data_IF_995034990410
#
_entry.id   IF_995034990410
#
_cell.length_a   1.000
_cell.length_b   1.000
_cell.length_c   1.000
_cell.angle_alpha   90.00
_cell.angle_beta   90.00
_cell.angle_gamma   90.00
#
_symmetry.space_group_name_H-M   'P 1'
#
loop_
_entity.id
_entity.type
_entity.pdbx_description
1 polymer ?
#
# COMPACT_ATOMS: atom_id res chain seq x y z
N UNK A 1 -2.79 -0.99 0.78
CA UNK A 1 -3.98 -2.27 1.27
C UNK A 1 -3.03 -3.49 2.26
N UNK A 2 -4.25 -3.34 3.43
CA UNK A 2 -3.67 -4.52 4.02
C UNK A 2 -3.77 -6.20 3.23
N UNK A 3 -2.99 -7.02 3.96
CA UNK A 3 -2.61 -8.16 3.65
C UNK A 3 -3.58 -9.32 4.07
N UNK A 4 -4.03 -9.76 3.29
CA UNK A 4 -5.06 -11.00 4.03
C UNK A 4 -4.67 -12.04 3.57
N UNK A 5 -5.27 -12.80 4.45
CA UNK A 5 -4.69 -14.52 4.57
C UNK A 5 -5.71 -15.08 4.54
N UNK A 6 -5.71 -16.64 4.12
CA UNK A 6 -6.75 -17.65 4.53
C UNK A 6 -6.17 -18.97 4.89
N UNK A 7 -6.50 -20.06 5.45
CA UNK A 7 -5.65 -21.18 5.80
C UNK A 7 -6.84 -22.05 5.82
N UNK A 8 -7.19 -22.91 5.39
CA UNK A 8 -8.37 -24.04 5.03
C UNK A 8 -7.86 -25.25 6.63
N UNK A 9 -8.89 -24.84 7.31
CA UNK A 9 -8.89 -25.99 8.55
C UNK A 9 -9.12 -27.29 8.45
N UNK A 10 -10.37 -27.27 7.25
CA UNK A 10 -10.94 -28.95 7.25
C UNK A 10 -10.95 -29.35 6.17
N UNK A 11 -11.13 -30.56 5.61
CA UNK A 11 -10.61 -31.07 4.35
C UNK A 11 -9.08 -31.29 4.11
N UNK A 12 -8.94 -31.93 2.80
CA UNK A 12 -7.75 -31.99 2.10
C UNK A 12 -7.05 -30.96 1.10
N UNK A 13 -8.35 -30.58 0.45
CA UNK A 13 -8.32 -29.33 -0.88
C UNK A 13 -9.75 -28.48 -0.66
N UNK A 14 -10.00 -27.87 -1.10
CA UNK A 14 -10.78 -26.79 -1.55
C UNK A 14 -10.33 -25.74 -2.85
N UNK A 15 -11.45 -25.55 -4.09
CA UNK A 15 -11.14 -24.67 -5.00
C UNK A 15 -12.30 -23.62 -4.47
N UNK A 16 -11.79 -22.30 -4.15
CA UNK A 16 -12.96 -21.15 -4.18
C UNK A 16 -12.77 -20.48 -5.48
N UNK A 17 -13.51 -21.31 -6.64
CA UNK A 17 -14.15 -20.92 -8.04
C UNK A 17 -14.37 -19.53 -8.28
N UNK A 18 -15.10 -18.87 -7.47
CA UNK A 18 -15.01 -17.16 -7.73
C UNK A 18 -14.30 -16.19 -7.52
N UNK A 19 -13.18 -16.67 -6.98
CA UNK A 19 -11.74 -15.62 -6.55
C UNK A 19 -10.69 -16.43 -7.56
N UNK A 20 -10.64 -17.89 -7.92
CA UNK A 20 -9.80 -18.24 -8.87
C UNK A 20 -8.83 -18.80 -7.56
N UNK A 21 -9.22 -19.27 -6.60
CA UNK A 21 -8.23 -19.20 -5.49
C UNK A 21 -8.36 -20.92 -4.96
N UNK A 22 -7.01 -21.73 -4.85
CA UNK A 22 -7.06 -23.08 -4.61
C UNK A 22 -6.36 -23.27 -2.91
N UNK A 23 -6.71 -23.92 -2.34
CA UNK A 23 -6.00 -23.92 -0.74
C UNK A 23 -5.67 -25.90 -0.46
N UNK A 24 -5.17 -25.81 0.00
CA UNK A 24 -4.31 -26.70 0.49
C UNK A 24 -4.46 -26.80 2.47
N UNK A 25 -5.48 -27.89 3.06
CA UNK A 25 -5.03 -28.02 4.30
C UNK A 25 -4.12 -27.64 4.90
N UNK A 26 -3.88 -26.82 5.69
CA UNK A 26 -2.72 -25.78 6.45
C UNK A 26 -2.01 -25.14 5.73
N UNK A 27 -1.89 -24.89 4.67
CA UNK A 27 -1.31 -23.93 3.41
C UNK A 27 -2.12 -22.36 3.88
N UNK A 28 -1.31 -21.75 3.92
CA UNK A 28 -1.20 -20.13 4.40
C UNK A 28 -1.32 -19.39 3.09
N UNK A 29 -2.63 -18.91 2.10
CA UNK A 29 -2.71 -18.26 0.97
C UNK A 29 -2.89 -17.12 1.30
N UNK A 30 -2.47 -15.82 0.11
CA UNK A 30 -2.64 -14.30 0.30
C UNK A 30 -3.82 -14.52 -0.47
N UNK A 31 -4.99 -13.76 0.39
CA UNK A 31 -6.37 -13.60 -0.76
C UNK A 31 -6.44 -11.51 -0.45
N UNK A 32 -7.24 -11.63 -1.50
CA UNK A 32 -7.89 -10.38 -1.80
C UNK A 32 -8.98 -9.76 -0.19
N UNK A 33 -9.44 -8.80 0.18
CA UNK A 33 -10.30 -8.29 0.52
C UNK A 33 -11.91 -8.63 0.74
N UNK A 34 -12.21 -8.69 -0.63
CA UNK A 34 -13.60 -9.54 -1.03
C UNK A 34 -13.45 -11.03 -0.57
N UNK A 35 -12.68 -11.84 -1.19
CA UNK A 35 -12.19 -13.03 -1.05
C UNK A 35 -12.16 -13.35 0.82
N UNK A 36 -11.73 -12.45 1.88
CA UNK A 36 -11.72 -12.24 3.00
C UNK A 36 -12.91 -12.36 3.79
N UNK A 37 -13.79 -11.14 2.96
CA UNK A 37 -15.11 -10.49 3.63
C UNK A 37 -16.27 -11.91 3.23
N UNK A 38 -15.76 -12.73 2.19
CA UNK A 38 -16.50 -13.95 2.21
C UNK A 38 -16.00 -15.23 2.84
N UNK A 39 -14.98 -15.06 3.33
CA UNK A 39 -13.94 -16.49 4.13
C UNK A 39 -14.26 -16.26 5.61
N UNK A 40 -14.74 -15.04 6.39
CA UNK A 40 -14.27 -14.75 7.37
C UNK A 40 -15.86 -15.50 8.51
N UNK A 41 -16.83 -15.13 7.66
CA UNK A 41 -18.22 -16.61 8.27
C UNK A 41 -18.62 -17.89 7.95
N UNK A 42 -17.16 -18.39 7.11
CA UNK A 42 -17.07 -19.76 6.79
C UNK A 42 -15.99 -20.15 7.74
N UNK A 43 -16.93 -21.03 8.57
CA UNK A 43 -15.92 -22.20 9.93
C UNK A 43 -15.25 -23.32 9.34
N UNK A 44 -14.88 -23.56 7.61
CA UNK A 44 -13.68 -24.21 6.73
C UNK A 44 -12.38 -23.26 7.18
N UNK A 45 -12.31 -21.99 7.25
CA UNK A 45 -11.11 -21.09 7.23
C UNK A 45 -11.09 -20.25 8.72
N UNK A 46 -9.53 -20.30 8.71
CA UNK A 46 -8.93 -19.16 8.79
C UNK A 46 -8.31 -18.26 8.61
N UNK A 47 -9.57 -17.32 8.96
CA UNK A 47 -8.57 -15.76 8.16
C UNK A 47 -8.51 -14.82 9.29
N UNK A 48 -6.82 -14.58 8.32
CA UNK A 48 -6.23 -13.22 9.45
C UNK A 48 -5.87 -12.22 8.70
N UNK A 49 -6.15 -10.95 8.72
CA UNK A 49 -5.78 -9.78 8.48
C UNK A 49 -4.38 -9.41 8.97
N UNK A 50 -3.21 -9.42 7.84
CA UNK A 50 -1.60 -8.49 8.60
C UNK A 50 -1.90 -7.24 8.81
N UNK A 51 -2.36 -6.86 10.10
CA UNK A 51 -2.34 -5.63 10.57
C UNK A 51 -1.26 -4.78 10.43
N UNK A 52 0.31 -5.48 10.61
CA UNK A 52 1.40 -5.16 10.64
C UNK A 52 1.89 -4.91 9.15
N UNK A 53 1.30 -5.55 8.29
CA UNK A 53 1.82 -4.60 6.90
C UNK A 53 0.99 -3.23 6.66
N UNK A 54 -0.28 -3.39 7.14
CA UNK A 54 -1.55 -2.16 7.08
C UNK A 54 -0.37 -0.85 7.82
N UNK A 55 0.35 -1.28 8.95
CA UNK A 55 1.04 -0.32 9.75
C UNK A 55 2.46 -0.24 9.02
N UNK A 56 2.88 -1.19 8.12
CA UNK A 56 4.55 -1.05 8.02
C UNK A 56 3.85 0.18 6.65
N UNK A 57 2.84 0.21 5.76
CA UNK A 57 2.41 1.20 4.52
C UNK A 57 2.04 2.15 5.11
N UNK A 58 1.13 2.01 6.27
CA UNK A 58 0.94 3.75 6.77
C UNK A 58 2.06 4.47 7.18
N UNK A 59 3.27 3.88 7.89
CA UNK A 59 4.74 4.44 8.26
C UNK A 59 5.11 4.94 6.83
N UNK A 60 5.44 3.76 5.94
CA UNK A 60 5.55 4.90 4.26
C UNK A 60 4.74 6.13 4.02
N UNK A 61 3.30 6.04 3.88
CA UNK A 61 2.56 7.16 3.93
C UNK A 61 2.99 8.69 4.43
N UNK A 62 2.89 8.04 5.93
CA UNK A 62 3.86 9.33 6.89
C UNK A 62 4.81 9.68 6.40
N UNK A 63 5.66 9.06 6.19
CA UNK A 63 7.09 9.16 5.79
C UNK A 63 6.74 10.38 4.46
N UNK A 64 6.75 9.88 3.90
CA UNK A 64 6.81 11.03 2.25
C UNK A 64 5.26 11.69 3.08
N UNK A 65 4.49 11.81 3.31
CA UNK A 65 3.54 13.16 3.73
C UNK A 65 4.25 14.22 4.32
N UNK A 66 5.31 13.38 5.49
CA UNK A 66 6.48 14.40 6.62
C UNK A 66 7.37 14.85 5.65
N UNK A 67 7.95 14.11 4.15
CA UNK A 67 9.28 14.59 3.58
C UNK A 67 8.37 15.51 2.47
N UNK A 68 7.05 15.50 1.99
CA UNK A 68 6.69 16.68 1.83
C UNK A 68 6.51 17.49 2.16
N UNK A 69 5.78 17.87 3.76
CA UNK A 69 5.50 18.87 4.35
C UNK A 69 6.55 19.67 4.78
N UNK A 70 7.71 19.12 4.73
CA UNK A 70 9.03 19.98 5.15
C UNK A 70 9.71 20.80 3.44
N UNK A 71 9.04 20.16 2.46
CA UNK A 71 9.59 21.12 1.20
C UNK A 71 8.79 22.48 1.18
N UNK A 72 9.35 23.44 0.86
CA UNK A 72 8.51 24.70 -0.06
C UNK A 72 9.28 25.01 -1.43
N UNK A 73 8.45 26.20 -1.82
CA UNK A 73 9.44 26.23 -3.20
C UNK A 73 10.42 26.69 -3.61
N UNK A 74 11.64 26.98 -2.30
CA UNK A 74 12.59 27.27 -2.54
C UNK A 74 13.43 26.12 -2.57
N UNK A 75 12.64 24.98 -2.05
CA UNK A 75 13.64 23.49 -1.61
C UNK A 75 14.64 23.05 -2.63
N UNK A 76 15.75 22.78 -2.80
CA UNK A 76 16.86 22.43 -3.48
C UNK A 76 16.27 20.98 -4.10
N UNK A 77 17.17 21.00 -5.75
CA UNK A 77 16.47 19.39 -6.10
C UNK A 77 17.22 17.86 -5.17
N UNK A 78 17.90 18.31 -4.66
CA UNK A 78 18.15 17.00 -3.50
C UNK A 78 16.72 16.76 -2.60
N UNK A 79 16.88 18.00 -2.12
CA UNK A 79 15.97 17.49 -1.15
C UNK A 79 13.83 16.79 -1.85
N UNK A 80 13.84 17.49 -2.98
CA UNK A 80 12.82 17.20 -3.78
C UNK A 80 12.68 15.59 -4.36
N UNK A 81 14.30 15.19 -4.52
CA UNK A 81 14.74 13.66 -4.97
C UNK A 81 14.53 12.94 -3.83
N UNK A 82 14.54 13.34 -2.62
CA UNK A 82 14.46 12.65 -1.27
C UNK A 82 12.71 12.44 -1.04
N UNK A 83 12.30 13.71 -1.46
CA UNK A 83 10.68 13.15 -1.28
C UNK A 83 10.31 12.37 -1.89
N UNK A 84 10.70 12.34 -3.64
CA UNK A 84 10.23 11.37 -4.58
C UNK A 84 10.32 9.94 -3.96
N UNK A 85 11.89 9.84 -3.98
CA UNK A 85 12.02 8.54 -3.05
C UNK A 85 11.18 7.95 -1.92
N UNK A 86 10.98 8.64 -1.51
CA UNK A 86 9.94 8.62 -0.32
C UNK A 86 8.37 8.10 -0.69
N UNK A 87 8.38 9.00 -1.40
CA UNK A 87 6.98 8.69 -2.06
C UNK A 87 6.77 7.19 -3.23
N UNK A 88 8.07 6.80 -3.56
CA UNK A 88 8.29 5.95 -4.35
C UNK A 88 8.09 4.44 -4.12
N UNK A 89 8.50 5.03 -2.60
CA UNK A 89 8.50 3.68 -1.36
C UNK A 89 6.83 3.36 -1.06
N UNK A 90 5.94 4.16 -1.19
CA UNK A 90 4.64 3.77 -0.84
C UNK A 90 3.97 2.86 -1.77
N UNK A 91 3.19 1.94 -1.79
CA UNK A 91 2.84 0.81 -2.71
C UNK A 91 0.96 0.82 -2.44
N UNK A 92 0.39 1.22 -1.86
CA UNK A 92 -0.62 1.87 -2.03
C UNK A 92 -0.81 2.97 -3.22
N UNK A 93 -1.44 2.64 -4.38
CA UNK A 93 -1.22 3.29 -5.43
C UNK A 93 -1.99 4.54 -5.55
N UNK A 94 -3.05 4.94 -5.11
CA UNK A 94 -4.13 5.64 -4.73
C UNK A 94 -3.21 6.79 -3.32
N UNK A 95 -2.89 6.56 -2.36
CA UNK A 95 -2.27 7.25 -1.57
C UNK A 95 -0.85 7.89 -2.27
N UNK A 96 0.19 6.88 -2.81
CA UNK A 96 1.21 7.17 -3.71
C UNK A 96 0.43 8.61 -5.07
N UNK A 97 -0.70 8.34 -5.60
CA UNK A 97 -0.92 9.16 -6.63
C UNK A 97 -0.82 10.38 -6.24
N UNK A 98 -1.68 10.59 -5.01
CA UNK A 98 -2.18 11.85 -4.25
C UNK A 98 -1.01 12.81 -3.26
N UNK A 99 -0.26 11.62 -3.07
CA UNK A 99 1.38 12.05 -2.88
C UNK A 99 2.13 13.24 -4.01
N UNK A 100 2.49 12.36 -5.55
CA UNK A 100 3.06 12.87 -6.22
C UNK A 100 2.12 13.83 -6.90
N UNK A 101 1.04 14.15 -6.82
CA UNK A 101 0.37 15.12 -7.50
C UNK A 101 0.59 16.41 -6.11
N UNK A 102 0.68 16.74 -4.93
CA UNK A 102 1.52 17.58 -4.48
C UNK A 102 2.61 18.09 -4.59
N UNK A 103 3.19 17.12 -4.87
CA UNK A 103 5.12 17.26 -4.92
C UNK A 103 4.88 18.07 -6.38
N UNK A 104 4.25 17.39 -7.68
CA UNK A 104 4.18 18.04 -8.86
C UNK A 104 3.39 19.27 -8.90
N UNK A 105 2.49 20.18 -7.99
CA UNK A 105 2.64 21.32 -7.87
C UNK A 105 3.37 22.21 -7.56
N UNK A 106 3.73 21.44 -6.26
CA UNK A 106 4.73 21.99 -5.59
C UNK A 106 6.53 22.74 -6.67
N UNK A 107 6.28 21.70 -7.49
CA UNK A 107 7.69 22.16 -8.46
C UNK A 107 6.63 22.67 -9.68
N UNK A 108 5.47 22.57 -10.06
CA UNK A 108 4.90 23.68 -11.08
C UNK A 108 5.13 25.22 -10.35
N UNK A 109 4.82 25.22 -9.02
CA UNK A 109 5.19 26.46 -8.71
C UNK A 109 6.19 27.01 -7.96
N UNK A 110 7.28 26.32 -8.52
CA UNK A 110 8.33 27.47 -7.98
C UNK A 110 8.63 28.27 -9.68
N UNK A 111 8.78 29.26 -9.02
CA UNK A 111 9.46 30.58 -10.30
C UNK A 111 10.49 30.33 -10.78
N UNK A 112 10.81 30.17 -12.07
CA UNK A 112 11.97 30.10 -13.47
C UNK A 112 12.92 30.60 -12.62
N UNK A 113 14.25 29.81 -12.45
CA UNK A 113 15.16 30.29 -12.26
C UNK A 113 15.99 31.60 -12.92
N UNK A 114 15.52 32.92 -12.36
CA UNK A 114 16.67 33.79 -13.23
C UNK A 114 17.74 33.40 -12.87
N UNK A 115 18.47 33.33 -14.68
CA UNK A 115 19.81 33.28 -14.28
C UNK A 115 20.20 34.70 -14.64
N UNK A 116 20.80 35.09 -13.55
CA UNK A 116 21.62 35.91 -13.60
C UNK A 116 23.15 35.73 -14.16
#
# INVERSE_FOLDING_TARGET
MPKYTAELKEGENFALVPFGLSFKKGQVVEISEDAYNYLQENSLFEVKIDASLNKAEQKRVDAAEKALSELTVESEQLQLDACQKSIDAVKDEEAKAALQHKLDELIATKPPANKD
#
